data_IF_859686035332
#
_entry.id   IF_859686035332
#
_cell.length_a   1.000
_cell.length_b   1.000
_cell.length_c   1.000
_cell.angle_alpha   90.00
_cell.angle_beta   90.00
_cell.angle_gamma   90.00
#
_symmetry.space_group_name_H-M   'P 1'
#
loop_
_entity.id
_entity.type
_entity.pdbx_description
1 polymer ?
#
# COMPACT_ATOMS: atom_id res chain seq x y z
N UNK A 1 8.51 0.77 -18.33
CA UNK A 1 7.13 0.61 -18.86
C UNK A 1 5.71 1.04 -18.57
N UNK A 2 5.01 1.16 -18.56
CA UNK A 2 3.59 1.50 -17.84
C UNK A 2 3.07 0.35 -16.88
N UNK A 3 3.50 -0.70 -17.58
CA UNK A 3 2.97 -1.96 -16.09
C UNK A 3 4.11 -1.63 -15.19
N UNK A 4 5.02 -2.02 -15.25
CA UNK A 4 6.23 -1.83 -14.22
C UNK A 4 5.44 -0.79 -13.25
N UNK A 5 5.01 0.47 -13.56
CA UNK A 5 4.63 1.85 -12.75
C UNK A 5 3.63 1.82 -12.37
N UNK A 6 2.29 0.71 -12.97
CA UNK A 6 0.93 0.26 -12.40
C UNK A 6 1.18 -0.69 -11.20
N UNK A 7 2.28 -1.63 -11.04
CA UNK A 7 2.64 -2.79 -10.33
C UNK A 7 3.08 -1.82 -9.00
N UNK A 8 4.52 -1.12 -9.26
CA UNK A 8 4.72 -0.11 -7.98
C UNK A 8 3.32 0.70 -7.15
N UNK A 9 2.56 1.31 -7.93
CA UNK A 9 1.39 2.07 -7.69
C UNK A 9 0.92 0.78 -6.38
N UNK A 10 0.62 -0.23 -7.20
CA UNK A 10 -0.34 -1.04 -5.93
C UNK A 10 0.25 -1.71 -5.40
N UNK A 11 1.50 -1.45 -5.27
CA UNK A 11 2.42 -2.34 -3.72
C UNK A 11 2.36 -0.93 -2.96
N UNK A 12 2.52 -0.08 -3.55
CA UNK A 12 2.93 1.09 -2.11
C UNK A 12 1.26 1.47 -1.76
N UNK A 13 0.18 1.00 -2.68
CA UNK A 13 -1.16 1.29 -1.93
C UNK A 13 -1.47 0.13 -0.68
N UNK A 14 -1.20 -0.95 -1.40
CA UNK A 14 -1.17 -2.44 -0.35
C UNK A 14 -0.84 -1.87 1.07
N UNK A 15 0.69 -1.18 0.77
CA UNK A 15 1.79 -0.84 2.34
C UNK A 15 1.11 0.39 2.98
N UNK A 16 0.31 0.65 2.33
CA UNK A 16 -0.29 2.07 2.82
C UNK A 16 -1.57 1.60 3.69
N UNK A 17 -2.62 0.42 3.04
CA UNK A 17 -3.55 0.08 3.66
C UNK A 17 -2.98 -0.67 5.10
N UNK A 18 -1.95 -1.25 4.81
CA UNK A 18 -1.89 -2.56 6.27
C UNK A 18 -1.34 -1.73 7.08
N UNK A 19 -0.44 -0.50 6.67
CA UNK A 19 0.46 0.62 8.09
C UNK A 19 -1.24 1.14 8.70
N UNK A 20 -2.15 1.49 8.01
CA UNK A 20 -3.70 2.20 8.38
C UNK A 20 -3.67 1.34 9.87
N UNK A 21 -4.27 0.40 9.04
CA UNK A 21 -5.13 -1.19 9.43
C UNK A 21 -4.47 -0.96 10.95
N UNK A 22 -2.95 -1.19 11.09
CA UNK A 22 -2.11 -2.08 11.87
C UNK A 22 -2.30 -0.43 12.84
N UNK A 23 -1.79 0.83 12.57
CA UNK A 23 -2.28 1.44 13.25
C UNK A 23 -3.76 2.15 14.35
N UNK A 24 -4.36 1.46 13.48
CA UNK A 24 -6.21 1.48 13.86
C UNK A 24 -6.05 0.19 14.87
N UNK A 25 -5.60 -0.41 15.11
CA UNK A 25 -5.55 -1.23 15.81
C UNK A 25 -4.92 -1.12 17.09
N UNK A 26 -3.92 -0.76 17.46
CA UNK A 26 -3.34 -0.28 18.43
C UNK A 26 -3.73 0.84 18.69
N UNK A 27 -4.28 1.85 17.73
CA UNK A 27 -5.67 2.82 18.59
C UNK A 27 -6.36 2.56 19.01
#
# INVERSE_FOLDING_TARGET
TPETLNRATGVILVILGIVVLGFSMLS
#
